data_IF_421228189095
#
_entry.id   IF_421228189095
#
_cell.length_a   1.000
_cell.length_b   1.000
_cell.length_c   1.000
_cell.angle_alpha   90.00
_cell.angle_beta   90.00
_cell.angle_gamma   90.00
#
_symmetry.space_group_name_H-M   'P 1'
#
loop_
_entity.id
_entity.type
_entity.pdbx_description
1 polymer ?
#
# COMPACT_ATOMS: atom_id res chain seq x y z
N UNK A 1 23.45 -4.32 -6.34
CA UNK A 1 24.42 -3.34 -5.24
C UNK A 1 23.26 -2.48 -5.11
N UNK A 2 22.53 -2.42 -4.20
CA UNK A 2 21.62 -1.16 -4.29
C UNK A 2 21.87 -1.11 -2.87
N UNK A 3 22.56 -0.60 -2.58
CA UNK A 3 22.89 0.69 -1.56
C UNK A 3 21.77 1.10 -0.52
N UNK A 4 21.98 1.25 0.48
CA UNK A 4 21.40 1.73 2.10
C UNK A 4 20.95 2.88 1.53
N UNK A 5 19.53 3.09 1.98
CA UNK A 5 19.28 5.19 1.92
C UNK A 5 19.78 6.19 2.59
N UNK A 6 20.58 5.26 4.03
CA UNK A 6 21.27 5.83 4.86
C UNK A 6 22.72 6.31 3.98
N UNK A 7 23.08 5.79 3.18
CA UNK A 7 24.54 5.85 2.43
C UNK A 7 24.75 6.96 1.17
N UNK A 8 23.20 7.08 0.68
CA UNK A 8 23.05 8.02 -0.16
C UNK A 8 23.53 9.36 0.16
N UNK A 9 24.63 9.72 -0.77
CA UNK A 9 25.10 11.46 -0.73
C UNK A 9 24.60 12.43 -1.73
N UNK A 10 24.63 13.71 -1.30
CA UNK A 10 24.11 14.91 -2.29
C UNK A 10 25.16 14.11 -3.73
N UNK A 11 26.38 13.82 -3.37
CA UNK A 11 27.80 13.54 -4.39
C UNK A 11 26.94 12.93 -4.90
N UNK A 12 26.94 11.46 -4.80
CA UNK A 12 26.30 10.73 -5.86
C UNK A 12 25.13 10.53 -6.35
N UNK A 13 23.92 11.42 -5.78
CA UNK A 13 23.16 11.83 -6.76
C UNK A 13 23.71 12.50 -7.92
N UNK A 14 24.20 13.82 -7.63
CA UNK A 14 24.17 14.54 -8.77
C UNK A 14 25.17 14.03 -9.69
N UNK A 15 26.54 13.16 -9.54
CA UNK A 15 27.17 12.11 -10.10
C UNK A 15 26.28 11.80 -10.83
N UNK A 16 25.51 11.20 -10.84
CA UNK A 16 24.62 9.53 -11.38
C UNK A 16 23.86 10.80 -12.24
N UNK A 17 22.96 11.67 -11.66
CA UNK A 17 22.42 12.61 -12.59
C UNK A 17 22.89 13.63 -13.47
N UNK A 18 24.09 13.73 -13.69
CA UNK A 18 25.54 14.82 -14.59
C UNK A 18 24.73 15.72 -14.14
N UNK A 19 24.66 16.57 -12.92
CA UNK A 19 24.65 17.63 -12.49
C UNK A 19 25.21 18.31 -11.63
N UNK A 20 25.30 19.68 -11.22
CA UNK A 20 26.08 20.32 -10.33
C UNK A 20 25.46 20.06 -9.13
N UNK A 21 26.51 20.21 -8.15
CA UNK A 21 25.62 19.62 -6.99
C UNK A 21 24.94 21.11 -6.33
N UNK A 22 25.19 22.45 -6.77
CA UNK A 22 24.48 23.61 -6.51
C UNK A 22 23.55 23.79 -7.17
N UNK A 23 22.79 22.71 -8.58
CA UNK A 23 21.76 22.86 -9.26
C UNK A 23 21.00 22.09 -8.36
N UNK A 24 21.34 20.90 -7.03
CA UNK A 24 20.31 19.99 -6.46
C UNK A 24 20.02 20.55 -5.15
N UNK A 25 20.67 21.60 -4.83
CA UNK A 25 19.92 22.73 -4.02
C UNK A 25 19.09 23.69 -4.07
N UNK A 26 19.09 24.06 -5.41
CA UNK A 26 18.12 24.77 -6.03
C UNK A 26 16.42 24.03 -5.54
N UNK A 27 16.54 22.93 -5.93
CA UNK A 27 15.25 22.52 -5.71
C UNK A 27 15.16 21.54 -4.47
N UNK A 28 15.89 21.33 -3.78
CA UNK A 28 15.95 19.80 -2.27
C UNK A 28 17.03 20.55 -1.79
N UNK A 29 16.34 21.16 -0.09
CA UNK A 29 17.12 21.07 0.63
C UNK A 29 18.13 20.35 1.60
N UNK A 30 17.77 18.95 1.18
CA UNK A 30 18.50 17.72 1.87
C UNK A 30 17.62 16.74 0.66
N UNK A 31 18.62 15.49 1.32
CA UNK A 31 18.13 14.13 0.69
C UNK A 31 16.93 13.71 1.21
N UNK A 32 16.65 13.92 2.32
CA UNK A 32 15.28 13.58 2.52
C UNK A 32 13.99 14.82 2.33
N UNK A 33 14.27 15.92 1.83
CA UNK A 33 13.31 16.48 1.07
C UNK A 33 13.03 16.19 -0.24
N UNK A 34 14.18 15.27 -1.31
CA UNK A 34 14.24 14.92 -2.50
C UNK A 34 13.45 13.65 -2.39
N UNK A 35 13.69 12.34 -1.45
CA UNK A 35 13.02 11.43 -0.75
C UNK A 35 11.24 11.40 -0.36
N UNK A 36 11.35 12.49 0.44
CA UNK A 36 9.48 12.80 0.42
C UNK A 36 9.10 13.32 -0.58
N UNK A 37 9.79 14.00 -1.55
CA UNK A 37 8.90 14.49 -2.79
C UNK A 37 8.69 13.63 -3.96
N UNK A 38 9.45 12.45 -3.96
CA UNK A 38 9.53 11.52 -4.99
C UNK A 38 8.41 10.77 -4.50
N UNK A 39 8.21 10.17 -3.39
CA UNK A 39 7.02 9.36 -2.30
C UNK A 39 6.39 10.01 -2.55
N UNK A 40 5.91 11.10 -2.21
CA UNK A 40 4.68 12.31 -2.25
C UNK A 40 4.03 12.11 -4.00
N UNK A 41 5.24 12.03 -4.96
CA UNK A 41 4.91 12.08 -6.19
C UNK A 41 3.97 10.20 -6.71
N UNK A 42 4.50 9.49 -6.27
CA UNK A 42 4.07 7.85 -5.91
C UNK A 42 2.62 7.90 -5.82
N UNK A 43 2.73 8.79 -4.04
CA UNK A 43 1.30 8.78 -3.43
C UNK A 43 -0.04 9.20 -4.47
N UNK A 44 0.56 10.53 -4.80
CA UNK A 44 -0.54 10.93 -5.45
C UNK A 44 -1.24 10.05 -6.89
N UNK A 45 0.17 9.28 -7.75
CA UNK A 45 -0.07 8.45 -8.66
C UNK A 45 -0.92 7.24 -8.22
N UNK A 46 -0.55 6.88 -7.52
CA UNK A 46 -1.75 5.88 -6.57
C UNK A 46 -3.00 6.38 -6.17
N UNK A 47 -2.80 7.13 -5.95
CA UNK A 47 -4.70 7.98 -5.48
C UNK A 47 -5.20 8.09 -7.10
N UNK A 48 -4.63 8.87 -7.95
CA UNK A 48 -5.29 8.90 -9.05
C UNK A 48 -5.66 7.74 -9.84
N UNK A 49 -4.49 6.47 -9.69
CA UNK A 49 -5.24 4.90 -10.16
C UNK A 49 -6.53 4.99 -9.59
N UNK A 50 -6.40 4.72 -7.83
CA UNK A 50 -7.81 4.71 -7.65
C UNK A 50 -8.73 5.44 -7.78
N UNK A 51 -8.59 6.60 -8.00
CA UNK A 51 -9.88 7.34 -8.07
C UNK A 51 -10.45 6.99 -9.55
N UNK A 52 -9.53 6.84 -10.72
CA UNK A 52 -10.27 6.20 -11.77
C UNK A 52 -10.67 4.79 -11.62
N UNK A 53 -10.54 4.17 -10.68
CA UNK A 53 -10.77 2.69 -10.12
C UNK A 53 -12.15 3.15 -9.52
N UNK A 54 -12.51 3.89 -8.73
CA UNK A 54 -13.95 4.31 -7.51
C UNK A 54 -14.44 4.69 -9.54
N UNK A 55 -14.03 5.56 -9.80
CA UNK A 55 -15.25 5.97 -11.07
C UNK A 55 -15.88 5.16 -12.29
N UNK A 56 -14.91 4.22 -12.36
CA UNK A 56 -15.18 2.88 -13.23
C UNK A 56 -15.86 2.11 -12.84
N UNK A 57 -16.12 2.12 -11.33
CA UNK A 57 -16.71 0.79 -10.74
C UNK A 57 -18.05 1.26 -10.16
N UNK A 58 -18.36 2.54 -10.44
CA UNK A 58 -19.78 3.81 -10.15
C UNK A 58 -20.82 2.57 -10.95
N UNK A 59 -20.34 2.08 -11.82
CA UNK A 59 -21.33 1.05 -13.09
C UNK A 59 -21.23 -0.47 -12.49
N UNK A 60 -20.51 -0.77 -11.44
CA UNK A 60 -20.38 -2.22 -10.84
C UNK A 60 -21.35 -2.65 -9.61
N UNK A 61 -21.11 -4.07 -9.39
CA UNK A 61 -21.77 -4.65 -8.07
C UNK A 61 -20.87 -4.19 -6.97
N UNK A 62 -21.12 -4.10 -5.34
CA UNK A 62 -20.57 -3.70 -4.22
C UNK A 62 -18.99 -4.65 -4.42
N UNK A 63 -19.32 -5.93 -4.91
CA UNK A 63 -17.66 -7.10 -5.54
C UNK A 63 -17.21 -6.54 -6.52
N UNK A 64 -17.83 -6.10 -7.67
CA UNK A 64 -16.76 -5.26 -8.78
C UNK A 64 -16.21 -3.92 -7.85
N UNK A 65 -16.70 -3.33 -7.70
CA UNK A 65 -16.24 -1.79 -7.29
C UNK A 65 -15.22 -2.60 -5.75
N UNK A 66 -14.97 -3.45 -5.31
CA UNK A 66 -13.55 -3.49 -4.28
C UNK A 66 -12.76 -4.28 -5.40
N UNK A 67 -13.42 -5.59 -5.96
CA UNK A 67 -12.45 -5.96 -7.26
C UNK A 67 -11.21 -4.92 -7.51
N UNK A 68 -11.89 -3.96 -8.54
CA UNK A 68 -11.42 -3.01 -9.12
C UNK A 68 -10.48 -1.95 -8.05
N UNK A 69 -11.44 -1.52 -7.21
CA UNK A 69 -10.37 -0.57 -6.41
C UNK A 69 -9.00 -1.59 -5.40
N UNK A 70 -8.56 -3.07 -5.22
CA UNK A 70 -7.96 -3.95 -4.84
C UNK A 70 -6.68 -4.14 -6.39
N UNK A 71 -7.32 -4.24 -7.37
CA UNK A 71 -6.46 -4.39 -8.23
C UNK A 71 -5.43 -3.17 -8.51
N UNK A 72 -6.29 -1.82 -8.64
CA UNK A 72 -5.61 -0.55 -8.36
C UNK A 72 -4.28 -0.39 -7.76
N UNK A 73 -4.81 -0.96 -6.38
CA UNK A 73 -3.92 -0.78 -4.87
C UNK A 73 -2.52 -1.86 -5.70
N UNK A 74 -2.82 -2.87 -6.21
CA UNK A 74 -1.55 -3.83 -6.16
C UNK A 74 -1.31 -3.49 -7.76
N UNK A 75 -1.80 -2.69 -8.37
CA UNK A 75 -0.75 -2.73 -9.40
C UNK A 75 -0.33 -1.10 -9.19
N UNK A 76 -0.50 -0.62 -8.62
CA UNK A 76 0.26 0.81 -7.76
C UNK A 76 1.33 0.82 -7.12
N UNK A 77 1.04 -0.48 -6.30
CA UNK A 77 2.67 -1.26 -5.39
C UNK A 77 3.78 -1.86 -6.79
N UNK A 78 3.14 -2.40 -7.82
CA UNK A 78 3.91 -3.14 -8.82
C UNK A 78 4.77 -1.48 -9.85
N UNK A 79 3.97 -1.16 -10.10
CA UNK A 79 4.28 0.04 -10.98
C UNK A 79 5.88 1.22 -10.96
N UNK A 80 5.70 0.96 -9.77
CA UNK A 80 7.04 2.02 -8.84
C UNK A 80 7.92 0.95 -8.02
N UNK A 81 8.33 0.01 -8.60
CA UNK A 81 9.23 -1.04 -7.65
C UNK A 81 10.02 -0.42 -6.65
N UNK A 82 10.96 0.29 -7.43
CA UNK A 82 12.41 1.27 -6.60
C UNK A 82 11.32 1.80 -5.30
N UNK A 83 10.74 2.49 -5.21
CA UNK A 83 9.88 3.26 -4.30
C UNK A 83 9.03 2.41 -3.46
N UNK A 84 8.67 1.54 -3.94
CA UNK A 84 7.59 0.07 -2.88
C UNK A 84 8.87 -0.76 -2.17
N UNK A 85 9.79 -0.46 -3.12
CA UNK A 85 11.30 -1.40 -1.80
C UNK A 85 11.39 -0.34 -1.00
N UNK A 86 11.65 1.28 -1.40
CA UNK A 86 12.86 2.14 -0.48
C UNK A 86 11.08 2.05 0.94
N UNK A 87 9.86 2.20 0.64
CA UNK A 87 9.21 2.59 1.26
C UNK A 87 8.87 1.57 2.68
N UNK A 88 9.09 0.32 1.98
CA UNK A 88 9.30 -1.27 3.09
C UNK A 88 10.44 -1.08 3.82
N UNK A 89 11.95 -1.03 3.48
CA UNK A 89 12.75 -0.76 4.06
C UNK A 89 12.66 0.58 4.69
N UNK A 90 12.24 1.67 4.57
CA UNK A 90 12.38 2.52 6.02
C UNK A 90 11.20 2.62 7.16
N UNK A 91 10.00 1.85 6.42
CA UNK A 91 9.19 1.79 7.64
C UNK A 91 9.19 1.74 8.75
N UNK A 92 10.33 0.42 9.24
CA UNK A 92 10.78 -0.04 10.68
C UNK A 92 11.62 1.43 11.40
N UNK A 93 12.19 2.05 11.15
CA UNK A 93 13.17 3.32 11.00
C UNK A 93 12.00 4.61 11.77
N UNK A 94 12.41 4.93 12.85
CA UNK A 94 11.75 6.00 13.74
C UNK A 94 12.44 7.43 12.83
N UNK A 95 13.64 7.24 12.75
CA UNK A 95 14.22 8.44 12.52
C UNK A 95 13.76 9.01 10.89
N UNK A 96 13.12 8.09 10.44
CA UNK A 96 13.24 8.41 8.86
C UNK A 96 12.16 8.80 8.61
N UNK A 97 12.31 10.51 8.19
CA UNK A 97 10.78 10.84 7.32
C UNK A 97 10.40 10.01 6.53
N UNK A 98 11.07 8.98 5.77
CA UNK A 98 10.28 8.47 4.72
C UNK A 98 9.75 7.29 5.70
N UNK A 99 10.01 6.90 6.33
CA UNK A 99 9.60 5.38 7.43
C UNK A 99 8.24 6.78 8.20
N UNK A 100 8.20 7.93 8.26
CA UNK A 100 7.46 8.24 9.10
C UNK A 100 6.18 8.22 8.00
N UNK A 101 6.24 8.71 6.96
CA UNK A 101 5.40 8.84 5.65
C UNK A 101 4.29 7.46 5.27
N UNK A 102 5.78 6.30 5.36
CA UNK A 102 5.33 4.82 5.15
C UNK A 102 3.99 4.54 6.25
N UNK A 103 4.62 4.75 7.89
CA UNK A 103 3.67 4.62 8.75
C UNK A 103 2.27 4.97 8.44
N UNK A 104 2.05 6.32 8.27
CA UNK A 104 0.83 6.92 8.25
C UNK A 104 0.24 6.56 7.39
N UNK A 105 1.05 6.28 5.96
CA UNK A 105 0.31 6.00 4.52
C UNK A 105 -0.61 4.49 5.04
N UNK A 106 0.26 3.62 5.37
CA UNK A 106 -0.07 2.17 6.48
C UNK A 106 -1.37 2.31 7.25
N UNK A 107 -1.27 3.44 8.32
CA UNK A 107 -2.43 3.69 9.08
C UNK A 107 -3.47 4.24 8.08
N UNK A 108 -3.57 4.53 7.46
CA UNK A 108 -4.52 5.32 6.36
C UNK A 108 -5.31 3.73 5.93
N UNK A 109 -4.24 3.26 5.08
CA UNK A 109 -4.95 1.98 4.24
C UNK A 109 -5.60 1.48 5.35
N UNK A 110 -4.90 0.92 6.82
CA UNK A 110 -5.41 0.02 7.66
C UNK A 110 -6.87 0.57 7.68
N UNK A 111 -7.16 1.54 7.94
CA UNK A 111 -8.18 2.03 8.53
C UNK A 111 -9.39 1.98 7.50
N UNK A 112 -8.82 2.65 6.27
CA UNK A 112 -10.25 2.11 5.23
C UNK A 112 -10.36 0.72 4.98
N UNK A 113 -9.59 -0.20 5.26
CA UNK A 113 -9.72 -1.16 5.26
C UNK A 113 -10.94 -1.89 6.46
N UNK A 114 -10.62 -1.65 7.58
CA UNK A 114 -11.07 -1.41 8.31
C UNK A 114 -12.88 -1.16 8.18
N UNK A 115 -12.85 -0.04 8.02
CA UNK A 115 -14.03 0.59 7.62
C UNK A 115 -14.74 -0.33 6.58
N UNK A 116 -14.18 -0.65 5.43
CA UNK A 116 -14.89 -1.98 4.62
C UNK A 116 -15.26 -3.19 5.23
N UNK A 117 -14.57 -3.63 6.53
CA UNK A 117 -14.61 -4.45 6.76
C UNK A 117 -15.55 -4.62 8.15
N UNK A 118 -16.05 -3.16 8.33
CA UNK A 118 -17.29 -2.79 9.03
C UNK A 118 -18.38 -2.72 8.17
N UNK A 119 -18.50 -2.28 7.04
CA UNK A 119 -19.80 -2.35 6.04
C UNK A 119 -20.45 -3.64 5.92
N UNK A 120 -18.98 -4.66 5.41
CA UNK A 120 -19.36 -5.85 5.72
C UNK A 120 -20.24 -6.59 6.26
N UNK A 121 -20.24 -5.89 7.33
CA UNK A 121 -21.18 -6.69 8.65
C UNK A 121 -20.22 -7.14 9.60
N UNK A 122 -18.69 -6.84 9.39
CA UNK A 122 -17.84 -7.00 10.32
C UNK A 122 -18.05 -6.18 12.20
N UNK A 123 -18.10 -7.62 12.94
CA UNK A 123 -18.29 -7.01 14.39
C UNK A 123 -17.68 -6.03 14.99
N UNK A 124 -18.22 -4.70 15.56
CA UNK A 124 -17.48 -3.71 15.94
C UNK A 124 -17.54 -2.83 16.99
N UNK A 125 -18.61 -3.54 18.32
CA UNK A 125 -19.69 -3.14 19.05
C UNK A 125 -18.17 -3.14 20.53
N UNK A 126 -17.41 -4.19 20.65
CA UNK A 126 -16.45 -3.72 21.14
C UNK A 126 -14.96 -3.70 21.20
N UNK A 127 -14.51 -3.37 22.09
CA UNK A 127 -12.85 -3.11 21.77
C UNK A 127 -12.01 -4.69 21.42
N UNK A 128 -12.55 -5.87 21.84
CA UNK A 128 -12.00 -6.89 21.37
C UNK A 128 -12.00 -6.96 19.42
N UNK A 129 -13.27 -6.75 18.94
CA UNK A 129 -13.94 -6.97 17.93
C UNK A 129 -13.46 -5.90 16.66
N UNK A 130 -13.18 -4.56 17.72
CA UNK A 130 -12.52 -3.87 16.84
C UNK A 130 -10.60 -4.30 16.57
N UNK A 131 -10.50 -4.41 17.63
CA UNK A 131 -8.81 -5.21 17.35
C UNK A 131 -8.68 -6.48 16.68
N UNK A 132 -9.87 -7.06 16.54
CA UNK A 132 -9.70 -8.31 15.83
C UNK A 132 -9.88 -7.56 14.00
N UNK A 133 -10.86 -6.95 13.84
CA UNK A 133 -11.02 -6.08 12.52
C UNK A 133 -9.14 -5.80 12.20
N UNK A 134 -9.01 -4.83 12.89
CA UNK A 134 -7.67 -4.49 12.83
C UNK A 134 -6.15 -5.25 12.81
N UNK A 135 -6.84 -6.28 13.62
CA UNK A 135 -5.25 -7.27 12.72
C UNK A 135 -5.75 -8.28 11.51
N UNK A 136 -6.99 -8.31 11.34
CA UNK A 136 -7.47 -8.72 9.52
C UNK A 136 -6.95 -8.39 8.53
N UNK A 137 -7.46 -6.76 9.03
CA UNK A 137 -6.44 -5.59 7.53
C UNK A 137 -5.22 -5.93 7.88
N UNK A 138 -4.62 -5.83 8.73
CA UNK A 138 -2.88 -5.48 8.67
C UNK A 138 -2.57 -7.04 7.94
N UNK A 139 -3.00 -7.90 8.71
CA UNK A 139 -2.82 -9.32 7.63
C UNK A 139 -2.89 -9.22 6.30
N UNK A 140 -4.46 -8.45 5.66
CA UNK A 140 -4.69 -8.58 4.34
C UNK A 140 -3.62 -7.22 3.61
N UNK A 141 -3.02 -6.39 4.49
CA UNK A 141 -1.82 -5.49 3.85
C UNK A 141 -0.88 -6.60 3.66
N UNK A 142 -0.42 -7.18 4.75
CA UNK A 142 0.90 -7.93 4.65
C UNK A 142 1.02 -8.82 3.32
N UNK A 143 -0.37 -9.85 2.99
CA UNK A 143 -0.52 -10.32 2.41
C UNK A 143 -0.41 -9.80 0.82
N UNK A 144 -0.98 -8.65 0.41
CA UNK A 144 -0.63 -7.73 -0.77
C UNK A 144 0.76 -7.58 -1.02
N UNK A 145 1.89 -7.00 -0.15
CA UNK A 145 3.08 -6.68 0.14
C UNK A 145 4.20 -7.71 -0.41
N UNK A 146 3.69 -8.64 0.41
CA UNK A 146 4.72 -10.10 0.35
C UNK A 146 4.37 -10.56 -0.87
N UNK A 147 3.06 -10.64 -1.59
CA UNK A 147 3.15 -11.36 -2.95
C UNK A 147 3.56 -10.06 -4.05
N UNK A 148 3.31 -8.95 -4.00
CA UNK A 148 3.92 -8.07 -4.72
C UNK A 148 5.61 -8.09 -5.20
N UNK A 149 5.83 -7.98 -3.39
CA UNK A 149 7.37 -8.12 -3.77
C UNK A 149 7.68 -9.58 -4.24
N UNK A 150 7.19 -10.78 -4.16
CA UNK A 150 7.62 -12.19 -4.74
C UNK A 150 7.14 -11.87 -6.13
N UNK A 151 6.56 -11.24 -6.81
CA UNK A 151 6.00 -10.67 -8.32
C UNK A 151 7.46 -9.95 -8.68
N UNK A 152 7.98 -8.86 -8.14
CA UNK A 152 9.36 -7.75 -8.23
C UNK A 152 10.03 -8.32 -8.55
N UNK A 153 10.34 -9.61 -7.63
CA UNK A 153 11.34 -10.49 -7.24
C UNK A 153 12.16 -11.57 -8.69
N UNK A 154 10.35 -12.04 -8.93
CA UNK A 154 10.27 -12.77 -10.43
C UNK A 154 10.07 -14.39 -9.35
N UNK A 155 9.79 -14.52 -8.16
CA UNK A 155 9.37 -15.76 -7.80
C UNK A 155 7.57 -16.09 -8.71
N UNK A 156 7.28 -14.58 -8.55
CA UNK A 156 5.48 -15.03 -9.30
C UNK A 156 5.73 -14.28 -10.39
N UNK A 157 5.95 -14.57 -11.81
CA UNK A 157 6.38 -13.88 -13.11
C UNK A 157 4.86 -13.52 -13.67
N UNK A 158 3.93 -14.19 -13.89
CA UNK A 158 2.29 -14.00 -14.24
C UNK A 158 1.86 -12.81 -12.83
N UNK A 159 1.56 -11.65 -13.46
CA UNK A 159 1.14 -10.42 -12.26
C UNK A 159 -0.35 -10.50 -12.85
N UNK A 160 -1.26 -11.63 -13.48
CA UNK A 160 -2.80 -11.79 -13.45
C UNK A 160 -3.18 -12.85 -12.34
N UNK A 161 -1.58 -13.70 -12.32
CA UNK A 161 -2.27 -14.87 -11.46
C UNK A 161 -2.13 -14.05 -10.20
N UNK A 162 -0.97 -13.04 -10.06
CA UNK A 162 -0.59 -12.06 -8.84
C UNK A 162 -2.19 -11.97 -7.93
N UNK A 163 -2.60 -10.77 -9.48
CA UNK A 163 -4.07 -10.56 -8.27
C UNK A 163 -5.24 -11.71 -8.29
N UNK A 164 -5.30 -12.59 -9.33
CA UNK A 164 -6.05 -13.64 -8.59
C UNK A 164 -5.58 -13.92 -7.58
N UNK A 165 -4.59 -14.34 -7.22
CA UNK A 165 -4.74 -15.16 -5.78
C UNK A 165 -4.83 -14.06 -5.13
N UNK A 166 -4.23 -13.01 -4.93
CA UNK A 166 -4.46 -11.97 -3.91
C UNK A 166 -6.52 -11.35 -3.93
N UNK A 167 -6.69 -11.21 -5.15
CA UNK A 167 -8.46 -11.46 -4.95
C UNK A 167 -8.80 -12.56 -4.20
N UNK A 168 -8.37 -13.78 -4.20
CA UNK A 168 -9.23 -15.18 -3.42
C UNK A 168 -8.60 -15.16 -1.92
N UNK A 169 -7.50 -14.34 -1.27
CA UNK A 169 -7.64 -14.30 0.02
C UNK A 169 -8.73 -12.98 0.14
N UNK A 170 -8.94 -12.02 -0.37
CA UNK A 170 -9.58 -10.85 0.25
C UNK A 170 -10.99 -11.30 0.22
N UNK A 171 -11.66 -11.91 -0.94
CA UNK A 171 -13.01 -13.00 -1.06
C UNK A 171 -13.09 -13.67 0.46
N UNK A 172 -11.74 -14.88 0.52
CA UNK A 172 -12.37 -15.61 1.31
C UNK A 172 -12.43 -14.64 2.69
N UNK A 173 -11.52 -13.60 3.21
CA UNK A 173 -12.33 -12.74 4.12
C UNK A 173 -13.28 -12.39 4.42
N UNK A 174 -13.57 -11.93 3.02
CA UNK A 174 -15.11 -10.76 2.86
C UNK A 174 -16.26 -12.17 3.12
N UNK A 175 -15.90 -13.19 2.92
CA UNK A 175 -17.29 -14.12 2.71
C UNK A 175 -17.01 -14.58 4.31
N UNK A 176 -16.00 -14.63 4.99
CA UNK A 176 -15.59 -15.01 6.51
C UNK A 176 -16.63 -14.25 7.20
N UNK A 177 -16.24 -12.68 6.92
CA UNK A 177 -16.69 -11.33 7.89
C UNK A 177 -18.73 -11.83 7.88
N UNK A 178 -18.86 -11.91 6.58
CA UNK A 178 -20.37 -11.61 5.67
C UNK A 178 -21.41 -12.63 6.20
N UNK A 179 -20.36 -13.68 6.80
CA UNK A 179 -20.99 -14.90 7.38
C UNK A 179 -21.40 -14.94 9.10
N UNK A 180 -20.18 -14.63 9.47
CA UNK A 180 -20.13 -14.24 11.05
C UNK A 180 -21.23 -13.11 11.75
N UNK A 181 -21.55 -12.44 10.40
CA UNK A 181 -22.89 -11.41 10.89
C UNK A 181 -24.06 -11.91 11.14
N UNK A 182 -24.14 -12.75 10.13
CA UNK A 182 -25.80 -13.90 10.19
C UNK A 182 -26.22 -14.41 11.06
N UNK A 183 -24.85 -14.83 11.36
CA UNK A 183 -24.85 -15.74 12.99
C UNK A 183 -25.34 -15.16 14.26
N UNK A 184 -24.50 -14.00 14.44
CA UNK A 184 -24.59 -13.05 15.66
C UNK A 184 -26.16 -12.20 15.95
N UNK A 185 -27.03 -12.19 14.43
CA UNK A 185 -28.43 -11.45 14.44
C UNK A 185 -29.63 -12.46 15.06
N UNK A 186 -29.49 -14.43 15.30
CA UNK A 186 -30.48 -15.11 15.27
C UNK A 186 -30.68 -15.44 16.59
N UNK A 187 -29.51 -14.79 18.12
CA UNK A 187 -29.71 -14.89 19.41
C UNK A 187 -30.27 -13.55 19.86
#
# INVERSE_FOLDING_TARGET
DEGDVSDLTTVEITKRAGLAQSSFYVHFNSIDHLLRDLVAQVWESRREISRQAREAAVHGSIDEYYRVRFAAHVQGLIEHPAVFRLVLRSRPDLSSPVGEDARAQQSISRQNLVAWLQDIGGASDTEADRRRLRMIAAGLLAVNETIALGHLDGDFPDRDEVLDVLRLFHDTIARAIARGSVSSTAD
#
